data_IF_041595893846
#
_entry.id   IF_041595893846
#
_cell.length_a   1.000
_cell.length_b   1.000
_cell.length_c   1.000
_cell.angle_alpha   90.00
_cell.angle_beta   90.00
_cell.angle_gamma   90.00
#
_symmetry.space_group_name_H-M   'P 1'
#
loop_
_entity.id
_entity.type
_entity.pdbx_description
1 polymer ?
#
# COMPACT_ATOMS: atom_id res chain seq x y z
N UNK A 1 0.02 -40.48 21.37
CA UNK A 1 -0.77 -39.65 21.01
C UNK A 1 0.26 -38.90 21.33
N UNK A 2 0.40 -37.64 20.73
CA UNK A 2 0.93 -35.82 20.86
C UNK A 2 -0.59 -35.40 21.59
N UNK A 3 -0.35 -34.94 22.86
CA UNK A 3 -2.01 -33.99 23.13
C UNK A 3 -1.74 -32.54 22.56
N UNK A 4 -2.49 -32.37 21.93
CA UNK A 4 -2.60 -30.80 21.64
C UNK A 4 -2.33 -30.36 22.81
N UNK A 5 -1.40 -29.14 23.28
CA UNK A 5 -1.30 -28.74 24.30
C UNK A 5 -2.26 -27.36 23.69
N UNK A 6 -3.67 -26.50 24.33
CA UNK A 6 -4.15 -26.03 23.80
C UNK A 6 -3.98 -24.86 24.61
N UNK A 7 -3.25 -23.72 23.57
CA UNK A 7 -2.80 -22.09 24.73
C UNK A 7 -4.07 -21.92 25.09
N UNK A 8 -4.16 -21.92 26.62
CA UNK A 8 -5.21 -21.08 27.31
C UNK A 8 -4.70 -20.18 27.75
N UNK A 9 -5.42 -18.95 27.04
CA UNK A 9 -5.37 -17.40 26.83
C UNK A 9 -4.82 -16.69 25.22
N UNK A 10 -4.38 -18.02 24.23
CA UNK A 10 -3.71 -17.16 22.74
C UNK A 10 -5.12 -16.50 22.24
N UNK A 11 -4.99 -15.55 21.95
CA UNK A 11 -5.62 -14.50 21.04
C UNK A 11 -4.78 -14.63 19.81
N UNK A 12 -5.94 -13.77 18.41
CA UNK A 12 -5.13 -13.64 17.12
C UNK A 12 -4.75 -12.21 17.58
N UNK A 13 -3.77 -11.94 16.88
CA UNK A 13 -3.98 -9.99 17.40
C UNK A 13 -3.49 -10.04 15.62
N UNK A 14 -3.24 -8.85 15.03
CA UNK A 14 -3.06 -8.22 13.87
C UNK A 14 -1.80 -7.96 13.53
N UNK A 15 -1.21 -8.11 12.85
CA UNK A 15 0.52 -7.74 11.97
C UNK A 15 0.89 -7.46 10.54
N UNK A 16 1.61 -6.58 10.15
CA UNK A 16 1.70 -6.12 8.86
C UNK A 16 2.47 -6.89 8.21
N UNK A 17 2.07 -7.52 7.15
CA UNK A 17 2.63 -8.61 6.14
C UNK A 17 4.16 -7.91 5.88
N UNK A 18 4.49 -6.37 5.62
CA UNK A 18 5.67 -6.03 5.39
C UNK A 18 6.78 -5.87 6.38
N UNK A 19 6.50 -6.73 7.35
CA UNK A 19 7.51 -7.34 8.43
C UNK A 19 8.44 -8.76 7.84
N UNK A 20 7.55 -9.32 7.01
CA UNK A 20 8.05 -10.54 6.40
C UNK A 20 8.78 -10.12 4.95
N UNK A 21 9.29 -8.97 4.72
CA UNK A 21 9.96 -8.33 3.80
C UNK A 21 11.59 -8.68 4.06
N UNK A 22 12.41 -8.73 3.20
CA UNK A 22 14.20 -9.20 3.36
C UNK A 22 14.22 -8.46 4.21
N UNK A 23 14.44 -6.90 3.95
CA UNK A 23 15.00 -5.67 4.66
C UNK A 23 14.28 -5.91 6.05
N UNK A 24 13.32 -6.50 6.54
CA UNK A 24 12.80 -6.54 7.85
C UNK A 24 13.44 -7.92 8.79
N UNK A 25 13.66 -8.84 7.91
CA UNK A 25 13.86 -10.04 8.30
C UNK A 25 15.34 -10.26 8.35
N UNK A 26 16.77 -9.43 7.86
CA UNK A 26 17.57 -9.16 7.84
C UNK A 26 18.01 -8.54 9.23
N UNK A 27 17.16 -7.58 9.90
CA UNK A 27 17.36 -6.36 10.65
C UNK A 27 16.64 -7.03 11.90
N UNK A 28 16.11 -7.67 11.92
CA UNK A 28 15.28 -8.47 13.20
C UNK A 28 15.84 -9.36 13.51
N UNK A 29 15.83 -10.23 11.93
CA UNK A 29 16.40 -12.01 12.89
C UNK A 29 15.59 -12.44 13.76
N UNK A 30 16.04 -13.62 14.86
CA UNK A 30 15.17 -13.96 15.84
C UNK A 30 14.68 -12.94 16.58
N UNK A 31 15.10 -11.69 16.74
CA UNK A 31 14.36 -10.73 17.84
C UNK A 31 13.14 -10.75 17.49
N UNK A 32 12.21 -11.26 16.07
CA UNK A 32 10.56 -11.57 15.93
C UNK A 32 10.55 -11.97 17.02
N UNK A 33 10.70 -12.82 18.12
CA UNK A 33 9.67 -13.58 18.63
C UNK A 33 9.39 -12.60 20.43
N UNK A 34 10.57 -11.77 20.56
CA UNK A 34 10.10 -10.25 21.82
C UNK A 34 9.67 -9.38 20.98
N UNK A 35 9.36 -9.01 19.34
CA UNK A 35 9.10 -8.05 18.73
C UNK A 35 7.74 -8.68 18.79
N UNK A 36 6.96 -9.85 18.82
CA UNK A 36 5.15 -9.92 18.83
C UNK A 36 5.19 -9.90 19.86
N UNK A 37 5.46 -10.12 20.80
CA UNK A 37 5.49 -10.15 22.42
C UNK A 37 5.42 -8.97 22.94
N UNK A 38 5.88 -7.98 22.39
CA UNK A 38 5.85 -6.42 22.35
C UNK A 38 4.34 -6.07 22.10
N UNK A 39 4.37 -6.43 20.70
CA UNK A 39 2.86 -6.60 20.26
C UNK A 39 1.56 -6.66 21.03
N UNK A 40 1.65 -7.94 20.91
CA UNK A 40 0.48 -8.70 22.46
C UNK A 40 0.55 -8.20 23.38
N UNK A 41 1.44 -7.89 23.67
CA UNK A 41 1.38 -6.96 25.12
C UNK A 41 1.56 -5.45 25.29
N UNK A 42 1.56 -5.28 24.25
CA UNK A 42 0.68 -3.54 23.96
C UNK A 42 -0.73 -3.13 24.14
N UNK A 43 -0.61 -2.45 25.82
CA UNK A 43 -2.08 -2.56 26.46
C UNK A 43 -3.20 -0.79 26.10
N UNK A 44 -2.16 0.44 25.16
CA UNK A 44 -2.26 1.45 25.40
C UNK A 44 -1.73 1.73 24.27
N UNK A 45 -2.02 2.66 23.31
CA UNK A 45 -1.56 3.41 22.58
C UNK A 45 -1.64 5.23 22.77
N UNK A 46 -0.27 5.73 22.21
CA UNK A 46 -0.58 7.01 22.58
C UNK A 46 -0.06 7.87 21.89
N UNK A 47 -0.45 8.72 21.18
CA UNK A 47 0.70 9.76 19.66
C UNK A 47 0.91 11.03 21.22
N UNK A 48 2.58 10.25 20.52
CA UNK A 48 3.31 11.28 20.62
C UNK A 48 4.39 11.80 19.60
N UNK A 49 4.83 13.05 19.44
CA UNK A 49 5.54 13.70 18.18
C UNK A 49 4.93 13.18 16.69
N UNK A 50 3.73 12.88 16.75
CA UNK A 50 3.65 12.80 15.12
C UNK A 50 3.47 11.02 14.74
N UNK A 51 4.07 10.15 16.11
CA UNK A 51 4.31 8.60 16.15
C UNK A 51 3.29 8.17 17.63
N UNK A 52 2.56 6.82 16.42
CA UNK A 52 1.57 6.22 17.36
C UNK A 52 2.66 4.81 18.09
N UNK A 53 3.00 5.43 19.82
CA UNK A 53 3.52 4.76 21.05
C UNK A 53 2.74 3.70 21.33
N UNK A 54 3.15 2.43 21.45
CA UNK A 54 2.44 1.16 22.22
C UNK A 54 2.90 0.47 23.52
N UNK A 55 2.38 1.14 24.18
CA UNK A 55 2.80 1.05 25.75
C UNK A 55 2.33 -0.48 26.02
N UNK A 56 3.60 -1.20 26.13
CA UNK A 56 3.77 -2.17 27.09
C UNK A 56 3.62 -2.55 28.21
N UNK A 57 2.76 -3.55 28.58
CA UNK A 57 2.04 -3.86 30.33
C UNK A 57 2.10 -2.10 30.80
N UNK A 58 0.93 -1.29 30.43
CA UNK A 58 1.33 0.48 31.04
C UNK A 58 1.89 0.88 31.42
N UNK A 59 3.20 0.48 30.82
CA UNK A 59 4.84 1.47 30.89
C UNK A 59 5.52 0.20 32.38
N UNK A 60 5.36 -0.80 32.98
CA UNK A 60 5.72 -1.77 34.05
C UNK A 60 7.00 -1.69 33.74
N UNK A 61 8.10 -1.25 34.61
CA UNK A 61 9.30 -1.52 34.57
C UNK A 61 9.71 -3.10 34.72
N UNK A 62 9.65 -4.00 33.28
CA UNK A 62 10.08 -5.01 33.28
C UNK A 62 11.91 -5.31 33.46
N UNK A 63 12.39 -6.36 34.14
CA UNK A 63 13.38 -6.98 33.58
C UNK A 63 13.91 -7.90 32.98
N UNK A 64 15.04 -7.66 31.79
CA UNK A 64 15.62 -8.69 30.64
C UNK A 64 15.16 -9.66 31.23
N UNK A 65 15.68 -10.52 32.96
CA UNK A 65 15.59 -11.57 33.39
C UNK A 65 13.68 -12.28 33.75
N UNK A 66 13.19 -11.42 33.65
CA UNK A 66 11.71 -11.98 33.21
C UNK A 66 11.13 -12.26 32.07
N UNK A 67 11.99 -11.41 30.73
CA UNK A 67 11.34 -12.30 29.72
C UNK A 67 12.43 -12.98 29.02
N UNK A 68 13.56 -13.22 29.77
CA UNK A 68 14.22 -14.46 29.55
C UNK A 68 13.83 -15.39 29.75
N UNK A 69 12.98 -15.60 31.13
CA UNK A 69 11.97 -16.69 31.96
C UNK A 69 10.78 -17.12 31.00
N UNK A 70 10.62 -16.03 30.12
CA UNK A 70 9.29 -16.20 28.80
C UNK A 70 9.60 -16.68 27.58
N UNK A 71 10.92 -16.45 27.47
CA UNK A 71 11.18 -17.75 26.07
C UNK A 71 12.31 -18.12 26.86
N UNK A 72 12.64 -18.68 27.69
CA UNK A 72 13.19 -19.89 27.48
C UNK A 72 15.11 -19.82 27.67
N UNK A 73 15.30 -18.46 27.17
CA UNK A 73 17.09 -17.88 27.06
C UNK A 73 17.48 -17.71 27.67
N UNK A 74 18.83 -16.86 27.96
CA UNK A 74 19.82 -16.52 28.48
C UNK A 74 19.41 -14.99 28.59
N UNK A 75 19.10 -14.56 29.71
CA UNK A 75 19.20 -12.43 29.59
C UNK A 75 19.97 -11.90 28.48
N UNK A 76 21.16 -12.77 28.42
CA UNK A 76 21.99 -11.68 27.31
C UNK A 76 21.69 -12.21 26.35
N UNK A 77 20.73 -12.89 25.76
CA UNK A 77 20.47 -13.15 24.56
C UNK A 77 19.07 -12.19 24.19
N UNK A 78 17.99 -11.53 25.29
CA UNK A 78 17.00 -10.61 25.62
C UNK A 78 18.07 -9.34 25.44
N UNK A 79 18.83 -9.19 26.01
CA UNK A 79 19.54 -7.36 26.07
C UNK A 79 19.94 -7.63 24.52
N UNK A 80 20.61 -8.36 23.69
CA UNK A 80 21.03 -8.14 22.38
C UNK A 80 20.20 -7.99 21.44
N UNK A 81 18.49 -8.64 22.02
CA UNK A 81 17.31 -8.50 21.28
C UNK A 81 16.90 -7.21 21.05
N UNK A 82 16.83 -6.76 22.67
CA UNK A 82 16.04 -5.42 23.32
C UNK A 82 17.12 -4.06 22.45
N UNK A 83 18.46 -4.03 22.19
CA UNK A 83 19.80 -3.41 21.55
C UNK A 83 19.05 -3.64 19.87
N UNK A 84 18.81 -4.72 19.63
CA UNK A 84 19.01 -5.00 17.46
C UNK A 84 17.40 -4.30 17.37
N UNK A 85 16.37 -4.29 18.39
CA UNK A 85 15.21 -3.73 18.20
C UNK A 85 15.20 -2.74 18.31
N UNK A 86 15.63 -1.69 19.54
CA UNK A 86 15.82 -0.33 19.37
C UNK A 86 16.80 0.25 18.21
N UNK A 87 17.53 0.05 17.95
CA UNK A 87 18.82 0.65 16.84
C UNK A 87 18.41 0.38 15.65
N UNK A 88 17.45 -0.58 15.21
CA UNK A 88 16.44 -0.49 13.86
C UNK A 88 15.25 0.10 14.13
N UNK A 89 14.64 0.94 15.55
CA UNK A 89 13.45 1.73 15.36
C UNK A 89 12.42 0.79 15.55
N UNK A 90 12.34 -0.52 15.90
CA UNK A 90 11.27 -0.75 16.12
C UNK A 90 10.68 -0.71 17.30
N UNK A 91 11.34 -0.81 18.42
CA UNK A 91 10.62 0.00 20.08
C UNK A 91 11.56 0.95 20.40
N UNK A 92 10.93 1.46 21.11
CA UNK A 92 11.85 2.08 22.24
C UNK A 92 11.77 1.87 23.62
N UNK A 93 13.69 1.94 24.25
CA UNK A 93 13.70 1.42 25.36
C UNK A 93 13.47 2.89 26.42
N UNK A 94 13.33 2.85 27.24
CA UNK A 94 13.44 3.59 28.41
C UNK A 94 13.67 3.06 29.62
N UNK A 95 14.82 3.56 30.58
CA UNK A 95 15.70 3.84 31.77
C UNK A 95 14.32 3.79 32.83
N UNK A 96 14.12 3.11 34.14
CA UNK A 96 13.82 3.10 34.75
C UNK A 96 14.16 2.48 36.08
N UNK A 97 14.13 2.99 37.36
CA UNK A 97 14.76 2.59 38.81
C UNK A 97 14.93 1.21 38.93
N UNK A 98 13.94 0.57 38.29
CA UNK A 98 13.78 -1.52 38.24
C UNK A 98 13.40 -1.68 37.33
N UNK A 99 13.97 -1.37 36.35
CA UNK A 99 13.99 -2.20 35.06
C UNK A 99 14.56 -1.72 33.42
N UNK A 100 13.32 -1.65 32.37
CA UNK A 100 13.19 -1.20 31.29
C UNK A 100 11.71 -0.98 31.17
N UNK A 101 11.45 0.33 30.41
CA UNK A 101 10.16 0.76 29.85
C UNK A 101 10.32 0.38 28.42
N UNK A 102 9.44 -0.23 27.98
CA UNK A 102 9.05 -0.71 26.72
C UNK A 102 8.02 -0.12 25.43
N UNK A 103 8.28 0.33 24.38
CA UNK A 103 6.95 1.07 23.96
C UNK A 103 7.54 0.35 22.60
N UNK A 104 6.48 0.14 21.44
CA UNK A 104 6.71 -0.07 20.55
C UNK A 104 6.23 0.86 19.33
N UNK A 105 7.28 1.10 18.39
CA UNK A 105 7.20 2.09 17.67
C UNK A 105 5.98 2.07 16.64
N UNK A 106 5.07 3.03 15.98
CA UNK A 106 4.43 2.33 14.96
C UNK A 106 3.42 1.58 15.05
N UNK A 107 2.82 1.26 16.65
CA UNK A 107 1.62 0.37 17.13
C UNK A 107 0.61 1.05 16.35
N UNK A 108 -0.37 0.38 15.82
CA UNK A 108 -1.22 0.02 15.07
C UNK A 108 -2.68 -1.13 15.87
N UNK A 109 -2.31 -1.30 16.67
CA UNK A 109 -2.99 -2.38 17.12
C UNK A 109 -4.51 -2.23 17.67
N UNK A 110 -4.53 -1.04 17.91
CA UNK A 110 -6.11 -0.56 17.80
C UNK A 110 -6.64 0.63 17.01
N UNK A 111 -6.01 1.02 15.67
CA UNK A 111 -6.52 1.05 14.54
C UNK A 111 -7.81 0.95 13.92
N UNK A 112 -8.27 -0.29 14.47
CA UNK A 112 -9.22 -0.70 14.08
C UNK A 112 -10.26 -0.28 15.12
N UNK A 113 -10.22 -0.41 16.86
CA UNK A 113 -11.30 0.12 17.10
C UNK A 113 -11.65 0.97 16.84
N UNK A 114 -12.96 1.31 16.68
CA UNK A 114 -14.05 2.55 16.63
C UNK A 114 -13.55 3.04 17.66
N UNK A 115 -13.86 4.42 17.47
CA UNK A 115 -12.87 5.46 18.83
C UNK A 115 -14.56 5.97 19.54
N UNK A 116 -14.80 4.75 20.82
CA UNK A 116 -16.32 4.73 21.33
C UNK A 116 -15.90 6.19 21.94
N UNK A 117 -17.15 7.19 21.29
CA UNK A 117 -16.42 8.52 21.82
C UNK A 117 -16.23 8.83 23.37
N UNK A 118 -15.04 9.65 23.07
CA UNK A 118 -15.07 10.72 24.00
C UNK A 118 -15.61 11.46 24.07
N UNK A 119 -16.97 11.45 24.16
CA UNK A 119 -17.99 12.71 25.01
C UNK A 119 -17.29 13.21 26.15
N UNK A 120 -16.13 13.88 26.10
CA UNK A 120 -15.95 14.75 27.30
C UNK A 120 -16.63 15.99 27.16
N UNK A 121 -17.80 16.36 27.26
CA UNK A 121 -18.30 17.65 27.70
C UNK A 121 -17.90 18.76 28.64
N UNK A 122 -17.58 19.74 28.43
CA UNK A 122 -17.43 21.21 29.99
C UNK A 122 -16.50 20.81 30.71
N UNK A 123 -15.32 21.57 31.16
CA UNK A 123 -16.02 23.53 30.93
C UNK A 123 -14.47 24.02 30.40
N UNK A 124 -15.28 25.30 30.57
CA UNK A 124 -14.20 26.59 29.99
C UNK A 124 -13.40 26.58 31.21
N UNK A 125 -12.22 27.59 30.49
CA UNK A 125 -11.49 28.97 30.83
C UNK A 125 -10.77 29.25 29.77
N UNK A 126 -10.14 30.22 30.26
CA UNK A 126 -10.14 31.26 28.41
C UNK A 126 -8.72 32.27 28.54
N UNK A 127 -7.37 32.10 27.55
CA UNK A 127 -6.77 33.38 27.63
C UNK A 127 -6.46 33.70 26.12
N UNK A 128 -5.87 34.85 25.67
CA UNK A 128 -6.19 35.31 24.32
C UNK A 128 -4.47 36.06 24.17
N UNK A 129 -3.82 37.19 23.38
CA UNK A 129 -4.61 36.57 21.87
C UNK A 129 -3.06 35.86 21.44
N UNK A 130 -2.50 36.63 20.63
CA UNK A 130 -2.19 37.80 19.62
C UNK A 130 -2.04 37.48 17.92
N UNK A 131 -1.83 38.22 16.99
CA UNK A 131 -1.88 38.49 15.96
C UNK A 131 -0.67 38.78 15.18
N UNK A 132 -0.52 38.12 13.83
CA UNK A 132 0.25 38.58 13.17
C UNK A 132 1.01 38.17 11.65
N UNK A 133 0.87 39.00 10.55
CA UNK A 133 0.97 38.17 9.30
C UNK A 133 2.24 37.47 8.63
N UNK A 134 1.82 36.61 7.89
CA UNK A 134 1.87 36.62 6.69
C UNK A 134 2.44 35.18 5.89
N UNK A 135 1.86 35.28 4.25
CA UNK A 135 1.27 33.90 3.69
C UNK A 135 3.15 34.76 2.74
N UNK A 136 3.65 33.66 1.93
CA UNK A 136 3.18 32.79 0.89
C UNK A 136 3.14 31.02 0.18
N UNK A 137 2.14 30.78 0.26
CA UNK A 137 1.46 29.81 -0.76
C UNK A 137 2.75 28.53 -1.62
N UNK A 138 2.72 27.66 -0.75
CA UNK A 138 2.73 26.47 -1.58
C UNK A 138 4.51 25.92 -2.12
N UNK A 139 4.91 24.66 -1.74
CA UNK A 139 4.85 23.44 -3.06
C UNK A 139 4.32 22.25 -2.14
N UNK A 140 3.92 21.42 -2.83
CA UNK A 140 3.16 20.99 -2.54
C UNK A 140 4.41 19.19 -2.84
N UNK A 141 4.07 17.99 -1.94
CA UNK A 141 4.27 16.93 -2.50
C UNK A 141 3.82 15.78 -1.63
N UNK A 142 2.93 15.17 -2.16
CA UNK A 142 2.32 13.91 -1.95
C UNK A 142 1.63 13.55 -0.51
N UNK A 143 0.77 14.26 0.28
CA UNK A 143 0.34 13.67 1.02
C UNK A 143 -1.05 13.41 0.52
N UNK A 144 -1.15 12.00 0.46
CA UNK A 144 -2.45 11.07 -0.45
C UNK A 144 -3.40 11.07 1.23
N UNK A 145 -4.45 11.74 1.10
CA UNK A 145 -5.24 11.86 2.55
C UNK A 145 -6.15 10.31 2.01
N UNK A 146 -6.22 9.08 2.88
CA UNK A 146 -6.85 8.10 2.89
C UNK A 146 -7.99 7.92 4.15
N UNK A 147 -9.02 9.10 3.24
CA UNK A 147 -10.32 9.37 4.04
C UNK A 147 -11.00 8.34 4.11
N UNK A 148 -11.45 7.58 5.26
CA UNK A 148 -12.85 6.25 4.59
C UNK A 148 -13.61 6.74 4.03
N UNK A 149 -13.94 6.22 3.32
CA UNK A 149 -14.63 5.85 1.70
C UNK A 149 -14.01 4.64 0.96
N UNK A 150 -15.08 3.44 1.35
CA UNK A 150 -15.17 2.13 0.76
C UNK A 150 -14.12 1.94 -0.74
N UNK A 151 -13.29 2.01 -1.02
CA UNK A 151 -12.50 1.68 -1.85
C UNK A 151 -11.82 0.36 -1.38
N UNK A 152 -12.34 -0.59 -2.10
CA UNK A 152 -11.91 -1.88 -1.79
C UNK A 152 -10.15 -2.10 -2.07
N UNK A 153 -8.86 -2.80 -1.47
CA UNK A 153 -8.21 -2.80 -2.01
C UNK A 153 -8.25 -3.38 -3.75
N UNK A 154 -7.48 -2.67 -4.79
CA UNK A 154 -7.66 -2.90 -6.43
C UNK A 154 -7.48 -4.66 -6.86
N UNK A 155 -6.57 -5.00 -5.42
CA UNK A 155 -6.45 -6.44 -6.15
C UNK A 155 -7.53 -7.60 -5.69
N UNK A 156 -8.11 -7.03 -4.13
CA UNK A 156 -9.41 -7.68 -3.75
C UNK A 156 -10.80 -6.99 -4.54
N UNK A 157 -10.93 -6.16 -5.18
CA UNK A 157 -12.31 -5.78 -6.65
C UNK A 157 -11.46 -6.85 -7.43
N UNK A 158 -10.38 -6.83 -8.14
CA UNK A 158 -10.25 -7.60 -9.59
C UNK A 158 -10.74 -8.85 -9.06
N UNK A 159 -9.91 -9.49 -7.42
CA UNK A 159 -10.58 -10.67 -7.11
C UNK A 159 -11.80 -11.13 -6.71
N UNK A 160 -12.63 -10.53 -6.23
CA UNK A 160 -13.53 -10.39 -6.06
C UNK A 160 -14.82 -10.81 -7.19
N UNK A 161 -14.80 -9.94 -8.29
CA UNK A 161 -15.54 -9.87 -9.65
C UNK A 161 -15.12 -10.84 -10.35
N UNK A 162 -13.67 -11.86 -10.45
CA UNK A 162 -13.07 -12.76 -10.94
C UNK A 162 -13.77 -13.86 -10.42
N UNK A 163 -13.84 -13.87 -8.85
CA UNK A 163 -14.68 -14.64 -7.98
C UNK A 163 -16.10 -15.08 -8.42
N UNK A 164 -16.38 -14.19 -8.71
CA UNK A 164 -18.34 -13.65 -9.14
C UNK A 164 -18.30 -14.22 -10.55
N UNK A 165 -17.60 -14.20 -11.47
CA UNK A 165 -17.79 -14.19 -12.98
C UNK A 165 -17.54 -15.97 -12.83
N UNK A 166 -16.55 -16.33 -12.23
CA UNK A 166 -15.83 -17.63 -12.38
C UNK A 166 -17.13 -19.05 -11.69
N UNK A 167 -17.60 -17.81 -10.15
CA UNK A 167 -18.77 -18.74 -10.02
C UNK A 167 -19.91 -18.65 -10.91
N UNK A 168 -19.84 -18.00 -11.21
CA UNK A 168 -21.17 -18.09 -12.71
C UNK A 168 -21.04 -18.94 -13.90
N UNK A 169 -19.79 -18.56 -14.18
CA UNK A 169 -19.83 -20.15 -15.24
C UNK A 169 -19.18 -21.40 -14.95
N UNK A 170 -18.81 -22.02 -13.24
CA UNK A 170 -19.22 -22.68 -12.39
C UNK A 170 -19.96 -23.71 -12.12
N UNK A 171 -21.20 -22.77 -11.99
CA UNK A 171 -22.10 -23.12 -11.03
C UNK A 171 -22.66 -23.37 -9.63
N UNK A 172 -20.97 -23.01 -9.04
CA UNK A 172 -20.48 -23.25 -7.86
C UNK A 172 -19.78 -22.11 -7.37
N UNK A 173 -19.84 -21.91 -5.99
CA UNK A 173 -18.87 -20.80 -5.30
C UNK A 173 -17.39 -21.31 -5.61
N UNK A 174 -16.27 -20.46 -6.19
CA UNK A 174 -15.33 -20.63 -6.32
C UNK A 174 -14.65 -19.37 -5.81
N UNK A 175 -13.46 -19.57 -5.25
CA UNK A 175 -12.41 -18.29 -4.50
C UNK A 175 -10.93 -18.59 -5.28
N UNK A 176 -10.39 -17.49 -5.41
CA UNK A 176 -9.31 -17.26 -6.65
C UNK A 176 -8.73 -17.99 -5.16
N UNK A 177 -7.36 -18.96 -6.21
CA UNK A 177 -6.36 -19.37 -5.61
C UNK A 177 -5.01 -18.14 -5.30
N UNK A 178 -4.19 -18.30 -4.51
CA UNK A 178 -2.92 -17.92 -4.04
C UNK A 178 -2.70 -17.13 -5.30
N UNK A 179 -2.12 -17.90 -6.20
CA UNK A 179 -1.46 -17.62 -7.65
C UNK A 179 -2.35 -16.94 -8.24
N UNK A 180 -3.57 -16.89 -8.35
CA UNK A 180 -4.42 -15.50 -8.97
C UNK A 180 -4.37 -14.86 -8.03
N UNK A 181 -3.92 -14.24 -6.87
CA UNK A 181 -3.79 -13.06 -6.32
C UNK A 181 -2.60 -12.89 -6.81
N UNK A 182 -1.58 -13.45 -7.04
CA UNK A 182 -0.70 -12.98 -7.48
C UNK A 182 -0.82 -12.18 -9.02
N UNK A 183 -1.10 -13.23 -9.48
CA UNK A 183 -1.31 -12.90 -11.31
C UNK A 183 -1.79 -11.07 -11.42
N UNK A 184 -3.23 -11.05 -10.49
CA UNK A 184 -3.86 -9.65 -10.08
C UNK A 184 -2.39 -8.95 -9.87
N UNK A 185 -1.77 -9.05 -8.61
CA UNK A 185 -1.03 -7.95 -8.05
C UNK A 185 0.18 -7.27 -9.44
N UNK A 186 0.25 -8.04 -9.84
CA UNK A 186 0.98 -7.96 -11.38
C UNK A 186 0.06 -7.24 -12.76
N UNK A 187 -1.15 -7.08 -12.74
CA UNK A 187 -1.54 -6.35 -13.26
C UNK A 187 -1.71 -4.92 -12.51
N UNK A 188 -2.05 -4.67 -11.65
CA UNK A 188 -2.30 -3.32 -10.58
C UNK A 188 -1.17 -2.92 -10.33
N UNK A 189 0.09 -3.90 -10.36
CA UNK A 189 1.48 -3.55 -10.30
C UNK A 189 2.01 -2.21 -11.42
N UNK A 190 1.43 -2.83 -12.79
CA UNK A 190 1.12 -1.47 -13.90
C UNK A 190 0.93 -0.51 -13.96
N UNK A 191 -0.15 -0.46 -13.09
CA UNK A 191 -0.71 1.17 -12.83
C UNK A 191 -2.14 1.43 -13.68
N UNK A 192 -2.69 -0.13 -14.19
CA UNK A 192 -3.66 0.03 -14.63
C UNK A 192 -4.81 0.30 -14.26
N UNK A 193 -5.85 1.60 -14.61
CA UNK A 193 -6.68 1.67 -13.70
C UNK A 193 -7.88 0.62 -13.21
N UNK A 194 -8.32 0.77 -11.98
CA UNK A 194 -9.06 -0.54 -11.62
C UNK A 194 -10.20 -0.75 -12.41
N UNK A 195 -11.43 0.64 -12.93
CA UNK A 195 -12.52 0.42 -13.64
C UNK A 195 -12.02 -0.65 -15.20
N UNK A 196 -10.74 -0.03 -15.96
CA UNK A 196 -10.66 -0.53 -17.04
C UNK A 196 -9.97 -2.29 -16.74
N UNK A 197 -9.18 -2.72 -15.85
CA UNK A 197 -9.24 -3.75 -15.85
C UNK A 197 -10.34 -4.42 -15.38
N UNK A 198 -11.38 -4.12 -14.95
CA UNK A 198 -12.54 -5.23 -14.82
C UNK A 198 -13.21 -5.42 -15.60
N UNK A 199 -13.12 -3.97 -16.70
CA UNK A 199 -14.03 -4.13 -18.26
C UNK A 199 -13.08 -4.92 -19.03
N UNK A 200 -11.97 -5.39 -18.93
CA UNK A 200 -10.97 -6.42 -19.75
C UNK A 200 -11.03 -7.41 -19.12
N UNK A 201 -11.35 -7.20 -17.55
CA UNK A 201 -11.78 -9.27 -17.12
C UNK A 201 -12.76 -9.25 -17.94
N UNK A 202 -14.31 -8.72 -17.49
CA UNK A 202 -15.77 -9.48 -17.97
C UNK A 202 -15.59 -9.81 -19.32
N UNK A 203 -14.90 -8.95 -20.63
CA UNK A 203 -14.66 -8.70 -21.45
C UNK A 203 -13.92 -9.95 -21.93
N UNK A 204 -13.01 -10.36 -21.20
CA UNK A 204 -12.09 -12.00 -21.34
C UNK A 204 -13.15 -13.09 -20.75
N UNK A 205 -14.10 -13.02 -20.41
CA UNK A 205 -15.11 -13.81 -20.01
C UNK A 205 -16.29 -14.16 -21.04
N UNK A 206 -16.81 -12.82 -21.36
CA UNK A 206 -17.40 -13.02 -22.79
C UNK A 206 -17.17 -13.23 -23.98
N UNK A 207 -15.75 -13.10 -24.46
CA UNK A 207 -15.27 -13.23 -25.42
C UNK A 207 -14.56 -14.93 -25.51
N UNK A 208 -14.20 -15.36 -24.18
CA UNK A 208 -14.11 -16.96 -23.45
C UNK A 208 -15.52 -17.69 -24.07
N UNK A 209 -16.41 -17.11 -23.54
CA UNK A 209 -18.16 -17.76 -23.71
C UNK A 209 -18.59 -17.83 -25.08
N UNK A 210 -18.28 -17.06 -25.97
CA UNK A 210 -18.64 -16.82 -27.27
C UNK A 210 -17.85 -17.76 -28.41
N UNK A 211 -16.82 -18.01 -27.56
CA UNK A 211 -16.13 -19.26 -27.99
C UNK A 211 -16.37 -20.62 -27.80
N UNK A 212 -16.12 -21.13 -26.58
CA UNK A 212 -16.64 -22.08 -26.12
C UNK A 212 -17.53 -23.14 -26.71
N UNK A 213 -17.18 -24.48 -26.89
CA UNK A 213 -17.43 -25.74 -27.68
C UNK A 213 -18.49 -26.27 -26.37
N UNK A 214 -18.14 -26.35 -24.96
CA UNK A 214 -18.74 -27.06 -24.42
C UNK A 214 -18.72 -26.65 -22.85
N UNK A 215 -19.99 -26.76 -22.13
CA UNK A 215 -20.48 -26.21 -20.65
C UNK A 215 -19.60 -26.76 -19.97
N UNK A 216 -18.53 -27.77 -20.50
CA UNK A 216 -17.46 -28.09 -19.58
C UNK A 216 -16.22 -27.30 -18.92
N UNK A 217 -15.59 -26.52 -20.39
CA UNK A 217 -14.51 -25.78 -20.60
C UNK A 217 -14.78 -24.37 -19.83
N UNK A 218 -14.03 -24.48 -18.39
CA UNK A 218 -14.26 -23.08 -17.64
C UNK A 218 -12.69 -22.54 -17.80
N UNK A 219 -12.84 -21.07 -17.38
CA UNK A 219 -11.84 -20.72 -17.10
C UNK A 219 -11.07 -20.86 -15.35
N UNK A 220 -10.62 -21.46 -15.49
CA UNK A 220 -10.26 -22.21 -14.40
C UNK A 220 -8.74 -21.74 -13.18
N UNK A 221 -7.94 -20.49 -14.07
CA UNK A 221 -7.32 -19.36 -13.61
C UNK A 221 -6.96 -18.45 -14.10
N UNK A 222 -6.47 -17.14 -13.18
CA UNK A 222 -6.14 -16.08 -13.53
C UNK A 222 -5.30 -15.59 -14.63
N UNK A 223 -4.59 -16.40 -14.68
CA UNK A 223 -3.36 -16.40 -15.26
C UNK A 223 -3.78 -16.27 -16.97
N UNK A 224 -5.21 -16.95 -17.44
CA UNK A 224 -5.67 -16.59 -18.74
C UNK A 224 -5.69 -15.30 -18.91
N UNK A 225 -6.54 -14.84 -18.14
CA UNK A 225 -7.20 -13.49 -17.96
C UNK A 225 -6.28 -12.16 -17.78
N UNK A 226 -4.99 -12.88 -17.30
CA UNK A 226 -3.57 -12.01 -17.05
C UNK A 226 -3.45 -11.61 -18.46
N UNK A 227 -2.72 -12.90 -19.40
CA UNK A 227 -2.12 -12.70 -20.58
C UNK A 227 -3.25 -11.81 -21.33
N UNK A 228 -4.14 -11.94 -21.12
CA UNK A 228 -5.54 -11.43 -22.62
C UNK A 228 -5.69 -9.70 -22.10
N UNK A 229 -5.32 -9.38 -20.21
CA UNK A 229 -5.03 -8.32 -19.87
C UNK A 229 -4.10 -7.23 -20.51
N UNK A 230 -2.71 -8.36 -20.68
CA UNK A 230 -1.22 -7.79 -20.63
C UNK A 230 -0.88 -7.69 -21.89
N UNK A 231 -2.00 -8.68 -23.02
CA UNK A 231 -1.45 -8.18 -24.41
C UNK A 231 -2.18 -6.49 -24.91
N UNK A 232 -3.23 -6.40 -23.60
CA UNK A 232 -3.54 -4.68 -24.36
C UNK A 232 -3.17 -3.85 -23.75
N UNK A 233 -2.84 -4.09 -22.46
CA UNK A 233 -1.98 -3.09 -21.52
C UNK A 233 -0.39 -2.69 -22.50
N UNK A 234 0.77 -3.34 -23.40
CA UNK A 234 1.15 -3.55 -24.22
C UNK A 234 0.90 -3.16 -25.59
N UNK A 235 -0.36 -3.48 -26.18
CA UNK A 235 -0.95 -2.79 -27.12
C UNK A 235 -1.55 -1.13 -27.12
N UNK A 236 -1.56 -0.85 -25.90
CA UNK A 236 -1.64 0.64 -25.66
C UNK A 236 -0.33 1.53 -25.19
N UNK A 237 0.61 0.73 -24.52
CA UNK A 237 1.82 1.52 -24.57
C UNK A 237 2.74 1.58 -25.83
N UNK A 238 2.78 0.92 -26.60
CA UNK A 238 3.08 0.94 -27.96
C UNK A 238 2.36 1.79 -29.31
N UNK A 239 0.96 2.30 -28.98
CA UNK A 239 0.63 3.26 -29.44
C UNK A 239 0.70 4.54 -29.17
N UNK A 240 1.10 4.51 -27.07
CA UNK A 240 1.35 6.20 -26.95
C UNK A 240 3.09 6.01 -27.11
N UNK A 241 3.77 5.31 -27.27
CA UNK A 241 5.07 5.35 -28.19
C UNK A 241 5.46 5.68 -29.50
N UNK A 242 4.55 5.47 -30.31
CA UNK A 242 4.18 5.47 -31.70
C UNK A 242 3.70 6.97 -32.40
N UNK A 243 2.58 7.38 -30.78
CA UNK A 243 2.37 8.76 -31.31
C UNK A 243 3.53 9.90 -30.55
N UNK A 244 4.18 10.13 -29.62
CA UNK A 244 4.77 10.32 -29.21
C UNK A 244 6.20 10.39 -29.80
N UNK A 245 6.41 9.70 -30.61
CA UNK A 245 7.53 9.46 -31.92
C UNK A 245 7.02 10.40 -32.90
N UNK A 246 6.02 10.44 -33.24
CA UNK A 246 5.41 11.28 -34.33
C UNK A 246 5.02 12.62 -33.98
N UNK A 247 4.90 12.82 -32.57
CA UNK A 247 4.79 14.54 -32.19
C UNK A 247 6.66 15.07 -32.22
N UNK A 248 7.01 14.39 -31.82
CA UNK A 248 8.74 14.40 -31.65
C UNK A 248 8.93 14.75 -32.90
N UNK A 249 8.71 13.91 -34.49
CA UNK A 249 9.17 14.26 -35.37
C UNK A 249 8.39 15.15 -36.05
N UNK A 250 7.28 15.92 -35.84
CA UNK A 250 6.36 17.29 -36.39
C UNK A 250 7.18 18.58 -35.17
N UNK A 251 8.00 18.47 -34.10
CA UNK A 251 8.67 19.21 -33.68
C UNK A 251 9.79 19.78 -34.19
N UNK A 252 10.86 18.33 -34.73
CA UNK A 252 12.22 18.91 -35.06
C UNK A 252 11.29 19.27 -36.37
N UNK A 253 11.06 18.99 -37.38
CA UNK A 253 10.64 19.62 -38.80
C UNK A 253 9.48 21.18 -38.61
N UNK A 254 9.49 21.67 -37.70
CA UNK A 254 8.82 22.94 -37.41
C UNK A 254 10.38 23.46 -36.83
N UNK A 255 10.99 23.09 -36.20
CA UNK A 255 12.20 24.19 -35.80
C UNK A 255 13.03 23.97 -36.80
N UNK A 256 12.96 23.32 -37.99
CA UNK A 256 13.84 23.24 -39.04
C UNK A 256 13.25 24.19 -39.97
N UNK A 257 11.80 24.78 -39.96
CA UNK A 257 11.07 26.47 -40.54
C UNK A 257 10.99 27.29 -40.14
N UNK A 258 11.69 27.66 -39.35
CA UNK A 258 12.11 29.14 -38.59
C UNK A 258 13.26 29.80 -39.20
N UNK A 259 13.61 30.01 -40.33
CA UNK A 259 14.51 30.43 -41.29
C UNK A 259 14.73 32.25 -40.58
N UNK A 260 15.22 32.63 -40.22
CA UNK A 260 15.34 33.82 -39.97
C UNK A 260 14.63 35.16 -41.65
N UNK A 261 13.79 35.25 -42.09
CA UNK A 261 13.47 36.15 -43.19
C UNK A 261 14.05 37.72 -42.83
N UNK A 262 15.33 37.14 -43.43
CA UNK A 262 15.99 39.06 -43.93
C UNK A 262 15.68 39.20 -45.01
N UNK A 263 14.84 39.82 -45.29
CA UNK A 263 14.38 40.17 -46.27
C UNK A 263 13.24 41.34 -46.59
N UNK A 264 13.09 42.66 -46.30
CA UNK A 264 11.67 43.66 -46.13
C UNK A 264 10.96 43.54 -46.86
N UNK A 265 9.53 42.85 -46.56
CA UNK A 265 8.56 42.44 -47.85
C UNK A 265 8.00 43.82 -48.70
N UNK A 266 8.02 43.61 -49.87
CA UNK A 266 7.13 44.02 -50.65
C UNK A 266 6.52 42.82 -51.95
N UNK A 267 5.65 42.74 -51.79
CA UNK A 267 4.85 41.01 -52.42
C UNK A 267 4.07 42.29 -53.37
N UNK A 268 4.54 42.81 -54.95
CA UNK A 268 3.81 43.54 -55.45
C UNK A 268 3.08 42.57 -57.06
N UNK A 269 1.67 42.72 -56.83
CA UNK A 269 1.14 42.05 -57.67
C UNK A 269 1.15 42.63 -59.14
N UNK A 270 2.01 41.95 -60.05
CA UNK A 270 2.23 42.23 -61.14
C UNK A 270 0.60 41.89 -62.33
N UNK A 271 0.33 42.82 -62.76
CA UNK A 271 -0.69 42.90 -63.65
C UNK A 271 -0.45 42.71 -65.06
N UNK A 272 -0.60 41.77 -66.04
CA UNK A 272 -0.83 41.85 -67.66
C UNK A 272 -1.12 43.27 -68.00
N UNK A 273 -0.54 43.76 -68.94
CA UNK A 273 -0.80 45.05 -69.59
C UNK A 273 -1.28 44.42 -71.16
N UNK A 274 -2.63 44.60 -71.68
CA UNK A 274 -2.55 44.32 -72.78
C UNK A 274 -1.43 45.21 -73.84
N UNK A 275 -1.40 44.86 -74.92
CA UNK A 275 -1.65 45.72 -76.25
C UNK A 275 -2.06 44.52 -77.20
#
# INVERSE_FOLDING_TARGET
MTGYHSDEGSYPFSIYSGLLTPGHFEKIGHAVWLFLWCISSTTREAEQDGMTLGAVLGHKPLKAAELALVFGVNEKTVRRWLSLLEKNGYIAVRRAPYGIILSVRHSKKFLHRPRAGRVRSEAEERTNESAGSDRPVRLNKDMTQISTNNTSDPVEAIAERFAALRSAQEGRLVQPSPKDYQAIARIVARGVPLPQTIKWLERCFSEYESRRRSRRETIKVFGYCEKYIMDRITAMETRRDNIDKANDRRRFERAGKEEPFITGGQTGRIRPKHV
#
